data_IF_593227079695
#
_entry.id   IF_593227079695
#
_cell.length_a   1.000
_cell.length_b   1.000
_cell.length_c   1.000
_cell.angle_alpha   90.00
_cell.angle_beta   90.00
_cell.angle_gamma   90.00
#
_symmetry.space_group_name_H-M   'P 1'
#
loop_
_entity.id
_entity.type
_entity.pdbx_description
1 polymer ?
#
# COMPACT_ATOMS: atom_id res chain seq x y z
N UNK A 1 -8.26 -2.85 13.01
CA UNK A 1 -6.83 -2.34 13.30
C UNK A 1 -6.72 -1.62 13.87
N UNK A 2 -5.23 -0.68 14.32
CA UNK A 2 -5.15 -0.27 15.13
C UNK A 2 -4.87 1.49 14.27
N UNK A 3 -4.51 0.99 13.23
CA UNK A 3 -3.62 1.96 12.30
C UNK A 3 -3.98 1.42 10.74
N UNK A 4 -4.18 1.95 9.76
CA UNK A 4 -4.36 1.89 9.09
C UNK A 4 -3.81 2.71 7.74
N UNK A 5 -3.02 2.21 6.72
CA UNK A 5 -2.23 2.99 5.53
C UNK A 5 -2.86 2.67 4.41
N UNK A 6 -3.65 3.51 3.78
CA UNK A 6 -4.01 3.33 2.44
C UNK A 6 -3.16 4.20 1.84
N UNK A 7 -2.45 2.95 1.02
CA UNK A 7 -1.43 3.49 -0.25
C UNK A 7 -1.85 3.29 -1.70
N UNK A 8 -2.17 4.47 -2.22
CA UNK A 8 -2.63 4.92 -3.49
C UNK A 8 -1.58 5.56 -4.89
N UNK A 9 -1.41 4.39 -5.62
CA UNK A 9 -0.43 4.48 -6.69
C UNK A 9 -0.93 4.76 -8.28
N UNK A 10 -0.37 6.27 -8.55
CA UNK A 10 -0.40 6.83 -9.27
C UNK A 10 0.26 7.13 -10.40
N UNK A 11 -0.46 7.47 -11.65
CA UNK A 11 0.38 7.74 -12.96
C UNK A 11 1.29 9.29 -12.64
N UNK A 12 0.42 10.25 -12.29
CA UNK A 12 1.08 11.76 -12.41
C UNK A 12 0.17 12.07 -11.19
N UNK A 13 0.36 13.48 -11.15
CA UNK A 13 -0.09 13.88 -9.64
C UNK A 13 -1.66 14.17 -9.77
N UNK A 14 -1.96 14.55 -10.80
CA UNK A 14 -3.19 14.98 -11.54
C UNK A 14 -4.46 13.99 -11.40
N UNK A 15 -3.50 12.50 -11.56
CA UNK A 15 -4.75 11.14 -11.28
C UNK A 15 -4.76 10.54 -9.56
N UNK A 16 -4.50 11.82 -8.77
CA UNK A 16 -4.80 11.36 -7.17
C UNK A 16 -6.18 12.01 -7.20
N UNK A 17 -7.26 11.28 -7.76
CA UNK A 17 -8.24 11.74 -7.78
C UNK A 17 -9.56 11.86 -6.66
N UNK A 18 -9.04 11.30 -5.56
CA UNK A 18 -9.71 11.10 -4.28
C UNK A 18 -9.15 11.86 -3.00
N UNK A 19 -8.64 13.10 -3.20
CA UNK A 19 -8.12 13.95 -2.22
C UNK A 19 -9.29 14.24 -1.36
N UNK A 20 -9.83 15.29 -2.15
CA UNK A 20 -11.22 15.66 -0.88
C UNK A 20 -11.82 14.49 -0.15
N UNK A 21 -11.87 13.60 -0.49
CA UNK A 21 -12.89 12.18 0.05
C UNK A 21 -12.04 11.29 1.50
N UNK A 22 -10.46 11.52 0.83
CA UNK A 22 -9.60 10.99 1.82
C UNK A 22 -9.22 11.56 2.47
N UNK A 23 -9.37 13.48 2.77
CA UNK A 23 -8.99 14.00 3.70
C UNK A 23 -10.14 13.83 4.71
N UNK A 24 -11.16 13.59 4.16
CA UNK A 24 -12.63 13.90 5.06
C UNK A 24 -12.84 12.50 6.23
N UNK A 25 -11.86 11.33 5.31
CA UNK A 25 -12.02 9.99 6.00
C UNK A 25 -10.82 10.81 7.08
N UNK A 26 -9.50 11.21 6.89
CA UNK A 26 -8.62 11.01 7.65
C UNK A 26 -9.16 11.70 9.03
N UNK A 27 -10.22 13.42 8.83
CA UNK A 27 -10.73 13.87 9.67
C UNK A 27 -11.46 13.04 10.92
N UNK A 28 -12.49 12.09 10.02
CA UNK A 28 -13.40 11.13 11.01
C UNK A 28 -12.48 10.19 10.95
N UNK A 29 -11.67 9.39 10.98
CA UNK A 29 -10.15 8.41 11.12
C UNK A 29 -9.58 8.11 11.52
N UNK A 30 -8.90 9.10 12.92
CA UNK A 30 -7.64 9.13 13.27
C UNK A 30 -6.25 8.37 12.85
N UNK A 31 -6.99 7.16 12.58
CA UNK A 31 -6.34 6.05 12.57
C UNK A 31 -6.14 5.47 11.19
N UNK A 32 -6.65 6.46 10.19
CA UNK A 32 -6.35 6.69 8.68
C UNK A 32 -5.35 7.45 8.40
N UNK A 33 -3.62 6.74 7.96
CA UNK A 33 -2.89 7.41 7.14
C UNK A 33 -3.02 7.11 5.44
N UNK A 34 -2.94 8.31 4.94
CA UNK A 34 -2.73 8.56 3.40
C UNK A 34 -1.11 8.31 2.98
N UNK A 35 -0.88 7.82 2.10
CA UNK A 35 0.67 7.55 1.33
C UNK A 35 -0.05 7.99 -0.14
N UNK A 36 0.15 8.51 -1.16
CA UNK A 36 0.45 8.75 -2.40
C UNK A 36 1.61 8.30 -2.81
N UNK A 37 1.76 7.65 -4.14
CA UNK A 37 2.68 7.37 -4.66
C UNK A 37 2.78 7.68 -6.41
N UNK A 38 3.69 8.13 -6.81
CA UNK A 38 3.59 9.09 -7.97
C UNK A 38 4.74 8.22 -8.75
N UNK A 39 4.30 7.88 -9.99
CA UNK A 39 5.19 7.10 -10.84
C UNK A 39 6.34 8.28 -12.03
N UNK A 40 5.59 8.76 -12.68
CA UNK A 40 5.93 9.49 -14.03
C UNK A 40 6.43 10.78 -13.72
N UNK A 41 6.70 11.27 -12.59
CA UNK A 41 6.71 12.61 -12.15
C UNK A 41 7.33 12.89 -10.94
N UNK A 42 7.88 13.74 -10.26
CA UNK A 42 8.24 14.05 -8.90
C UNK A 42 6.86 14.07 -7.75
N UNK A 43 6.52 13.24 -6.68
CA UNK A 43 5.32 13.59 -6.32
C UNK A 43 5.20 15.25 -5.70
N UNK A 44 4.57 15.40 -5.43
CA UNK A 44 3.72 16.88 -4.54
C UNK A 44 3.61 16.31 -3.42
N UNK A 45 3.37 15.49 -3.10
CA UNK A 45 2.74 14.49 -2.21
C UNK A 45 3.26 13.16 -2.03
N UNK A 46 3.94 12.92 -0.84
CA UNK A 46 4.06 11.10 -0.60
C UNK A 46 5.51 11.10 -1.00
N UNK A 47 4.95 9.50 -2.24
CA UNK A 47 6.59 8.93 -3.09
C UNK A 47 6.72 9.12 -4.52
N UNK A 48 7.88 9.28 -4.47
CA UNK A 48 8.40 9.37 -6.35
C UNK A 48 8.20 7.59 -6.24
N UNK A 49 8.06 7.12 -7.56
CA UNK A 49 8.27 5.99 -8.38
C UNK A 49 7.46 5.09 -8.05
N UNK A 50 7.31 3.31 -7.89
CA UNK A 50 6.30 2.15 -8.34
C UNK A 50 6.42 1.71 -6.88
N UNK A 51 4.91 1.39 -6.23
CA UNK A 51 4.83 0.65 -4.90
C UNK A 51 6.12 -0.35 -4.64
N UNK A 52 6.18 -1.27 -6.04
CA UNK A 52 6.78 -1.80 -5.77
C UNK A 52 8.17 -1.80 -5.08
N UNK A 53 8.95 -0.47 -5.51
CA UNK A 53 10.40 0.36 -5.78
C UNK A 53 10.06 0.44 -4.21
N UNK A 54 9.31 1.17 -3.57
CA UNK A 54 9.21 1.70 -2.42
C UNK A 54 8.88 0.55 -1.48
N UNK A 55 8.49 -0.63 -1.66
CA UNK A 55 8.38 -1.48 -0.46
C UNK A 55 9.66 -2.28 -0.56
N UNK A 56 10.62 -2.61 -2.13
CA UNK A 56 11.88 -3.38 -2.03
C UNK A 56 13.01 -2.49 -1.43
N UNK A 57 12.88 -1.09 -1.22
CA UNK A 57 13.62 -0.15 -0.53
C UNK A 57 13.69 0.09 1.09
N UNK A 58 12.08 -0.45 1.30
CA UNK A 58 11.63 -0.02 2.70
C UNK A 58 10.83 0.97 2.92
N UNK A 59 11.34 1.97 2.44
CA UNK A 59 10.68 3.53 2.32
C UNK A 59 9.44 3.50 2.04
N UNK A 60 8.20 2.98 1.93
CA UNK A 60 6.97 2.71 2.17
C UNK A 60 6.41 2.46 3.13
N UNK A 61 7.75 1.50 4.20
CA UNK A 61 7.19 0.77 5.80
C UNK A 61 7.57 1.51 6.81
N UNK A 62 8.48 2.84 6.38
CA UNK A 62 9.38 3.94 6.90
C UNK A 62 8.17 5.22 7.15
N UNK A 63 7.03 5.43 6.54
CA UNK A 63 5.41 5.96 6.26
C UNK A 63 4.75 5.49 7.32
N UNK A 64 4.99 3.90 7.73
CA UNK A 64 3.69 3.31 8.11
C UNK A 64 3.96 4.02 10.05
N UNK A 65 3.09 3.68 10.49
CA UNK A 65 3.14 3.92 11.82
C UNK A 65 3.98 3.11 13.05
N UNK A 66 4.09 1.60 12.60
CA UNK A 66 4.85 1.11 13.49
C UNK A 66 5.85 0.06 12.44
N UNK A 67 6.39 -0.59 12.70
CA UNK A 67 7.45 -1.50 12.15
C UNK A 67 6.54 -2.55 11.93
N UNK A 68 6.75 -2.63 10.74
CA UNK A 68 5.67 -3.75 9.70
C UNK A 68 6.30 -5.10 9.78
N UNK A 69 5.37 -6.68 10.67
CA UNK A 69 5.92 -7.34 10.49
C UNK A 69 4.98 -8.82 10.31
N UNK A 70 5.52 -9.87 9.70
CA UNK A 70 4.63 -10.73 9.62
C UNK A 70 3.32 -10.89 11.13
N UNK A 71 3.61 -10.67 12.19
CA UNK A 71 2.89 -10.85 13.61
C UNK A 71 2.20 -9.59 13.41
N UNK A 72 2.14 -8.65 12.92
CA UNK A 72 1.42 -7.17 12.98
C UNK A 72 0.63 -6.68 12.03
N UNK A 73 1.04 -7.29 10.75
CA UNK A 73 0.64 -6.31 9.28
C UNK A 73 -0.35 -7.31 8.89
N UNK A 74 -1.21 -6.97 8.18
CA UNK A 74 -2.00 -6.97 6.81
C UNK A 74 -1.66 -6.34 5.50
N UNK A 75 -2.19 -6.71 4.39
CA UNK A 75 -1.74 -6.38 3.59
C UNK A 75 -2.88 -6.37 2.13
N UNK A 76 -3.92 -5.61 1.75
CA UNK A 76 -4.95 -5.87 1.20
C UNK A 76 -4.24 -5.06 -0.41
N UNK A 77 -4.26 -5.68 -1.46
CA UNK A 77 -3.31 -5.63 -2.61
C UNK A 77 -4.80 -5.30 -3.79
N UNK A 78 -4.63 -4.38 -4.27
CA UNK A 78 -5.73 -3.67 -5.54
C UNK A 78 -5.49 -3.21 -6.77
N UNK A 79 -5.61 -3.58 -7.76
CA UNK A 79 -5.20 -2.94 -8.98
C UNK A 79 -4.79 -3.70 -10.22
N UNK A 80 -3.42 -3.63 -10.99
CA UNK A 80 -3.02 -3.77 -11.89
C UNK A 80 -2.40 -5.12 -12.02
N UNK A 81 -2.87 -6.25 -12.64
CA UNK A 81 -2.59 -7.88 -12.46
C UNK A 81 -0.96 -7.61 -12.05
N UNK A 82 -0.39 -7.34 -12.96
CA UNK A 82 1.56 -6.86 -12.89
C UNK A 82 1.97 -6.29 -11.22
N UNK A 83 1.66 -5.15 -10.82
CA UNK A 83 1.53 -4.96 -9.65
C UNK A 83 1.07 -5.76 -8.43
N UNK A 84 0.05 -6.07 -8.33
CA UNK A 84 -0.57 -7.02 -7.80
C UNK A 84 0.27 -8.19 -7.39
N UNK A 85 0.55 -8.79 -8.61
CA UNK A 85 1.93 -10.21 -8.88
C UNK A 85 3.75 -10.00 -8.41
N UNK A 86 3.93 -8.51 -8.57
CA UNK A 86 5.24 -8.24 -8.12
C UNK A 86 5.29 -7.91 -6.59
N UNK A 87 4.23 -7.27 -6.04
CA UNK A 87 3.87 -6.66 -4.73
C UNK A 87 3.84 -8.14 -3.81
N UNK A 88 2.73 -9.17 -4.20
CA UNK A 88 2.85 -10.23 -3.82
C UNK A 88 4.18 -11.06 -3.26
N UNK A 89 4.71 -10.92 -4.70
CA UNK A 89 6.22 -11.49 -4.52
C UNK A 89 7.56 -11.25 -3.84
N UNK A 90 7.58 -9.95 -3.73
CA UNK A 90 7.90 -8.75 -2.69
C UNK A 90 7.71 -9.30 -1.39
N UNK A 91 6.64 -8.85 -0.86
CA UNK A 91 6.04 -9.41 0.32
C UNK A 91 6.40 -11.14 0.99
N UNK A 92 6.18 -11.70 -0.12
CA UNK A 92 6.62 -13.21 0.22
C UNK A 92 8.01 -13.25 0.46
N UNK A 93 8.78 -12.86 -0.37
CA UNK A 93 10.18 -12.44 -0.12
C UNK A 93 10.68 -12.33 1.09
N UNK A 94 9.71 -11.03 1.92
CA UNK A 94 10.16 -10.53 2.99
C UNK A 94 9.78 -11.67 4.43
N UNK A 95 8.81 -12.45 4.11
CA UNK A 95 8.28 -13.44 5.36
C UNK A 95 7.27 -13.40 5.08
N UNK A 96 5.94 -12.79 4.65
CA UNK A 96 4.91 -12.57 4.66
C UNK A 96 4.45 -14.08 3.96
N UNK A 97 2.90 -14.11 3.88
CA UNK A 97 2.29 -15.57 3.35
C UNK A 97 1.23 -14.89 2.38
N UNK A 98 0.77 -15.65 1.87
CA UNK A 98 -1.05 -15.43 1.34
C UNK A 98 -1.94 -15.94 2.43
N UNK A 99 -3.06 -15.15 2.50
CA UNK A 99 -3.56 -15.54 3.37
C UNK A 99 -4.65 -16.13 2.68
N UNK A 100 -5.43 -17.36 2.68
CA UNK A 100 -5.76 -18.67 2.40
C UNK A 100 -6.77 -19.28 3.28
N UNK A 101 -7.99 -19.53 2.73
CA UNK A 101 -9.11 -19.95 4.08
C UNK A 101 -8.72 -21.22 4.81
N UNK A 102 -7.54 -21.72 4.43
CA UNK A 102 -7.11 -22.95 5.37
C UNK A 102 -5.90 -22.79 5.95
N UNK A 103 -5.09 -21.34 5.58
CA UNK A 103 -4.08 -21.17 5.72
C UNK A 103 -3.53 -19.71 5.93
N UNK A 104 -4.31 -19.12 7.22
CA UNK A 104 -4.20 -18.00 7.33
C UNK A 104 -3.16 -17.11 7.40
N UNK A 105 -3.02 -16.03 6.89
CA UNK A 105 -1.85 -15.47 5.83
C UNK A 105 -1.94 -13.78 6.08
N UNK A 106 -0.77 -12.99 5.74
CA UNK A 106 -0.54 -11.26 5.72
C UNK A 106 -1.30 -11.12 4.51
N UNK A 107 -1.11 -11.46 3.37
CA UNK A 107 -1.43 -11.00 1.85
C UNK A 107 -2.65 -11.40 1.55
N UNK A 108 -3.72 -10.64 1.38
CA UNK A 108 -5.21 -10.63 0.74
C UNK A 108 -4.89 -9.81 -0.99
N UNK A 109 -5.02 -10.28 -1.94
CA UNK A 109 -5.30 -9.67 -2.93
C UNK A 109 -6.53 -9.78 -4.18
N UNK A 110 -6.72 -8.48 -4.75
CA UNK A 110 -8.17 -8.66 -5.48
C UNK A 110 -7.28 -7.80 -6.98
N UNK A 111 -7.75 -8.34 -8.28
CA UNK A 111 -6.95 -8.09 -9.56
C UNK A 111 -8.02 -7.31 -10.30
N UNK A 112 -7.97 -6.49 -10.70
CA UNK A 112 -9.18 -5.59 -11.51
C UNK A 112 -9.34 -5.81 -12.40
N UNK A 113 -8.63 -6.82 -13.45
CA UNK A 113 -8.46 -7.30 -14.97
C UNK A 113 -7.86 -8.77 -14.69
#
# INVERSE_FOLDING_TARGET
>A
FKHITLVHGVRLNADLSYQTKITQLQQQYPQLHYLPVVSREPAIIGLDGRITSRIADDSLFAHCHNAVTPDNAQFMICGNPDMVKDTSALLTEQGYTRNRRREPGQITVEQYW
#
